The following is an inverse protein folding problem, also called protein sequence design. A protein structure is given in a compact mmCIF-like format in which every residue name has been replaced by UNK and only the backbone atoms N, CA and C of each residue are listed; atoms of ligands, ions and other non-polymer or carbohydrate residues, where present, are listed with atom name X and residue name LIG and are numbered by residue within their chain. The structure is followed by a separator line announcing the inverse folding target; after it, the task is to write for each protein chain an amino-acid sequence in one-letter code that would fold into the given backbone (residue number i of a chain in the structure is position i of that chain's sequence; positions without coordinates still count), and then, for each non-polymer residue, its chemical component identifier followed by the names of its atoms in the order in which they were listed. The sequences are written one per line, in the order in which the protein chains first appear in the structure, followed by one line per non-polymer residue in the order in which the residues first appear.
data_IF_840529308975
#
_entry.id   IF_840529308975
#
_cell.length_a   1.000
_cell.length_b   1.000
_cell.length_c   1.000
_cell.angle_alpha   90.00
_cell.angle_beta   90.00
_cell.angle_gamma   90.00
#
_symmetry.space_group_name_H-M   'P 1'
#
loop_
_entity.id
_entity.type
_entity.pdbx_description
1 polymer ?
#
# COMPACT_ATOMS: atom_id res chain seq x y z
N UNK A 1 -0.06 -44.26 -5.14
CA UNK A 1 0.64 -43.55 -4.68
C UNK A 1 1.32 -42.82 -5.81
N UNK A 2 1.32 -41.28 -4.43
CA UNK A 2 1.98 -40.15 -4.97
C UNK A 2 3.21 -40.01 -5.65
N UNK A 3 3.45 -39.49 -6.66
CA UNK A 3 4.82 -39.78 -7.50
C UNK A 3 5.80 -38.94 -6.71
N UNK A 4 7.21 -39.35 -6.27
CA UNK A 4 8.56 -38.86 -5.42
C UNK A 4 8.46 -37.48 -6.25
N UNK A 5 9.01 -37.41 -7.91
CA UNK A 5 8.84 -36.35 -8.15
C UNK A 5 7.84 -34.76 -7.47
N UNK A 6 6.86 -35.65 -7.56
CA UNK A 6 5.27 -34.41 -7.91
C UNK A 6 5.48 -33.53 -5.84
N UNK A 7 5.90 -34.71 -4.75
CA UNK A 7 5.67 -34.49 -3.55
C UNK A 7 7.45 -33.59 -2.96
N UNK A 8 8.19 -33.89 -4.17
CA UNK A 8 9.23 -32.63 -4.42
C UNK A 8 9.08 -31.17 -4.79
N UNK A 9 8.72 -30.90 -5.77
CA UNK A 9 8.26 -30.16 -6.66
C UNK A 9 7.03 -29.05 -5.47
N UNK A 10 6.17 -29.95 -4.51
CA UNK A 10 5.09 -29.07 -3.70
C UNK A 10 6.06 -28.86 -2.78
N UNK A 11 6.64 -29.26 -1.89
CA UNK A 11 7.53 -28.78 -1.28
C UNK A 11 8.34 -28.05 -1.02
N UNK A 12 9.25 -28.24 -2.10
CA UNK A 12 10.25 -26.36 -3.46
C UNK A 12 8.62 -25.17 -2.89
N UNK A 13 7.67 -25.58 -3.72
CA UNK A 13 6.94 -24.04 -3.83
C UNK A 13 5.76 -23.93 -2.70
N UNK A 14 5.91 -24.91 -1.42
CA UNK A 14 5.10 -24.56 -0.33
C UNK A 14 6.87 -23.42 0.55
N UNK A 15 7.93 -24.00 0.04
CA UNK A 15 9.20 -23.09 0.89
C UNK A 15 9.82 -21.72 0.35
N UNK A 16 8.94 -21.40 -1.11
CA UNK A 16 8.86 -20.38 -1.90
C UNK A 16 8.08 -19.68 -1.51
N UNK A 17 6.63 -20.28 -1.69
CA UNK A 17 5.66 -19.21 -0.98
C UNK A 17 5.88 -18.32 0.37
N UNK A 18 6.46 -19.56 1.59
CA UNK A 18 6.52 -18.88 2.70
C UNK A 18 7.90 -18.06 3.03
N UNK A 19 9.06 -18.06 1.85
CA UNK A 19 10.05 -17.09 1.91
C UNK A 19 9.16 -15.60 1.03
N UNK A 20 8.38 -15.69 0.00
CA UNK A 20 7.69 -14.61 -0.65
C UNK A 20 6.77 -13.84 0.18
N UNK A 21 6.04 -14.72 1.23
CA UNK A 21 5.07 -14.14 2.02
C UNK A 21 5.95 -13.22 3.56
N UNK A 22 7.24 -14.00 3.89
CA UNK A 22 7.97 -12.99 4.91
C UNK A 22 8.55 -12.13 4.44
N UNK A 23 8.79 -11.71 2.89
CA UNK A 23 9.52 -10.20 2.23
C UNK A 23 8.61 -9.45 1.96
N UNK A 24 7.14 -10.03 1.76
CA UNK A 24 6.29 -8.97 1.67
C UNK A 24 5.53 -8.59 2.92
N UNK A 25 5.86 -9.27 4.76
CA UNK A 25 6.01 -8.85 5.42
C UNK A 25 6.68 -7.84 5.77
N UNK A 26 7.80 -7.62 5.88
CA UNK A 26 9.12 -6.85 5.72
C UNK A 26 8.74 -5.20 4.74
N UNK A 27 8.58 -5.84 3.18
CA UNK A 27 7.94 -4.36 2.76
C UNK A 27 6.67 -3.51 3.50
N UNK A 28 6.53 -4.58 3.66
CA UNK A 28 5.20 -3.82 4.00
C UNK A 28 5.50 -2.97 5.29
N UNK A 29 6.35 -3.00 6.49
CA UNK A 29 6.90 -2.90 7.59
C UNK A 29 7.32 -1.52 6.77
N UNK A 30 8.56 -1.56 6.05
CA UNK A 30 9.42 -0.81 5.54
C UNK A 30 8.88 0.17 4.53
N UNK A 31 7.50 0.49 4.16
CA UNK A 31 6.79 1.12 3.12
C UNK A 31 6.11 2.00 4.90
N UNK A 32 5.30 1.45 5.22
CA UNK A 32 4.97 1.85 6.86
C UNK A 32 6.12 2.58 7.30
N UNK A 33 7.52 2.26 7.83
CA UNK A 33 8.04 3.36 8.37
C UNK A 33 8.50 4.62 7.21
N UNK A 34 8.42 4.31 5.88
CA UNK A 34 9.04 5.11 4.83
C UNK A 34 7.82 6.59 5.02
N UNK A 35 6.67 6.30 4.74
CA UNK A 35 5.12 6.88 5.20
C UNK A 35 5.42 7.67 5.96
N UNK A 36 6.00 7.30 7.03
CA UNK A 36 6.11 8.15 8.34
C UNK A 36 6.98 8.95 8.56
N UNK A 37 8.49 8.38 7.79
CA UNK A 37 9.62 9.39 7.72
C UNK A 37 9.01 10.90 6.52
N UNK A 38 8.60 10.41 5.73
CA UNK A 38 7.45 11.40 4.75
C UNK A 38 7.21 12.09 5.13
N UNK A 39 5.91 11.93 6.14
CA UNK A 39 5.11 13.09 6.94
C UNK A 39 6.00 14.30 8.17
N UNK A 40 7.00 13.17 8.43
CA UNK A 40 7.49 14.25 9.87
C UNK A 40 8.44 14.90 8.43
N UNK A 41 9.18 14.82 7.58
CA UNK A 41 9.49 15.74 6.53
C UNK A 41 8.51 16.95 5.96
N UNK A 42 7.37 16.66 6.03
CA UNK A 42 6.54 17.35 5.19
C UNK A 42 5.93 18.80 6.69
N UNK A 43 5.61 17.99 7.84
CA UNK A 43 5.42 18.85 8.90
C UNK A 43 6.93 19.55 9.42
N UNK A 44 8.17 18.96 8.92
CA UNK A 44 9.17 20.24 9.41
C UNK A 44 9.76 21.20 8.39
N UNK A 45 9.33 20.80 7.07
CA UNK A 45 8.82 21.93 5.87
C UNK A 45 8.15 23.17 6.13
N UNK A 46 6.73 22.29 6.71
CA UNK A 46 6.04 23.42 6.85
C UNK A 46 5.97 24.34 7.78
N UNK A 47 6.73 23.82 9.29
CA UNK A 47 7.07 24.72 10.19
C UNK A 47 8.08 25.97 9.68
N UNK A 48 9.40 25.62 9.04
CA UNK A 48 10.48 25.73 8.51
C UNK A 48 9.60 27.16 7.54
N UNK A 49 8.54 26.48 6.76
CA UNK A 49 8.61 27.63 5.83
C UNK A 49 7.45 29.01 6.51
N UNK A 50 6.87 28.24 7.69
CA UNK A 50 5.29 29.11 8.08
C UNK A 50 6.03 29.74 9.39
N UNK A 51 7.74 29.77 9.81
CA UNK A 51 8.04 30.28 11.10
C UNK A 51 7.55 30.10 12.19
N UNK A 52 6.80 28.67 12.46
CA UNK A 52 6.12 28.72 13.38
C UNK A 52 5.97 27.18 14.02
N UNK A 53 6.15 26.96 15.04
CA UNK A 53 6.46 24.92 16.09
C UNK A 53 4.53 24.84 15.90
N UNK A 54 3.80 25.31 15.65
CA UNK A 54 2.30 25.49 16.35
C UNK A 54 1.81 25.36 14.44
N UNK A 55 1.28 23.84 14.14
CA UNK A 55 0.82 23.20 13.26
C UNK A 55 -0.60 22.78 13.35
N UNK A 56 -1.04 23.36 14.48
CA UNK A 56 -2.50 22.62 15.04
C UNK A 56 -4.04 22.35 14.05
N UNK A 57 -3.70 23.48 13.24
CA UNK A 57 -5.14 23.60 12.27
C UNK A 57 -4.63 22.98 10.54
N UNK A 58 -3.39 22.36 10.59
CA UNK A 58 -3.20 21.67 9.13
C UNK A 58 -3.62 19.87 9.42
N UNK A 59 -5.35 19.89 9.01
CA UNK A 59 -5.94 19.49 9.15
C UNK A 59 -4.84 18.11 8.48
N UNK A 60 -4.70 16.39 9.40
CA UNK A 60 -4.20 15.42 8.51
C UNK A 60 -4.82 14.88 7.37
N UNK A 61 -4.29 15.47 6.14
CA UNK A 61 -4.36 14.65 4.96
C UNK A 61 -4.19 13.08 4.54
N UNK A 62 -4.93 12.54 5.73
CA UNK A 62 -4.52 10.74 5.73
C UNK A 62 -4.84 10.57 4.04
N UNK A 63 -3.77 9.86 3.55
CA UNK A 63 -3.98 8.96 2.41
C UNK A 63 -5.37 8.81 2.05
N UNK A 64 -6.89 9.29 1.26
CA UNK A 64 -7.58 8.33 1.00
C UNK A 64 -7.60 7.66 0.20
N UNK A 65 -7.58 6.32 0.36
CA UNK A 65 -7.24 5.47 -0.47
C UNK A 65 -9.08 5.12 -0.73
N UNK A 66 -9.08 6.43 -1.70
CA UNK A 66 -10.69 6.30 -1.93
C UNK A 66 -10.28 5.85 -3.72
N UNK A 67 -9.98 4.59 -3.98
CA UNK A 67 -10.03 4.13 -4.94
C UNK A 67 -11.59 3.67 -5.77
N UNK A 68 -11.84 4.92 -5.82
CA UNK A 68 -13.62 5.52 -6.44
C UNK A 68 -13.58 4.67 -7.89
N UNK A 69 -13.32 3.67 -8.29
CA UNK A 69 -13.63 2.90 -9.01
C UNK A 69 -15.32 3.54 -9.51
N UNK A 70 -15.77 4.12 -10.20
CA UNK A 70 -16.81 5.13 -10.85
C UNK A 70 -16.32 4.49 -11.84
N UNK A 71 -16.73 3.15 -12.70
CA UNK A 71 -16.99 2.48 -13.90
C UNK A 71 -18.36 3.45 -13.67
N UNK A 72 -18.29 4.37 -14.60
CA UNK A 72 -19.34 4.76 -15.14
C UNK A 72 -20.34 4.27 -15.98
N UNK A 73 -21.01 3.48 -16.08
CA UNK A 73 -22.59 2.40 -16.24
C UNK A 73 -23.13 3.76 -17.36
N UNK A 74 -21.99 3.52 -18.92
CA UNK A 74 -22.69 4.49 -19.55
C UNK A 74 -23.81 3.82 -20.67
N UNK A 75 -24.87 3.77 -19.84
CA UNK A 75 -26.47 4.03 -20.59
C UNK A 75 -26.55 4.70 -21.75
N UNK A 76 -26.26 3.99 -23.15
CA UNK A 76 -26.86 4.44 -24.17
C UNK A 76 -28.29 4.24 -24.24
N UNK A 77 -28.85 4.87 -23.96
CA UNK A 77 -30.48 5.54 -24.13
C UNK A 77 -30.83 4.82 -25.93
N UNK A 78 -32.10 4.38 -25.71
CA UNK A 78 -32.77 3.87 -27.02
C UNK A 78 -33.35 4.85 -27.68
N UNK A 79 -32.86 5.26 -28.80
CA UNK A 79 -34.26 5.87 -29.83
C UNK A 79 -33.15 6.22 -31.14
N UNK A 80 -34.32 5.40 -32.19
CA UNK A 80 -35.24 5.28 -33.46
C UNK A 80 -34.04 4.63 -34.03
#
# INVERSE_FOLDING_TARGET
MVSKKLAMRLDKKQTELANAEAKVKVLKGEVAELKQQVQLELVKKLQDNLHTDDLGTIEQVAPTDTITSTTTDGGELDGH
#
